data_IF_151170103449
#
_entry.id   IF_151170103449
#
_cell.length_a   1.000
_cell.length_b   1.000
_cell.length_c   1.000
_cell.angle_alpha   90.00
_cell.angle_beta   90.00
_cell.angle_gamma   90.00
#
_symmetry.space_group_name_H-M   'P 1'
#
loop_
_entity.id
_entity.type
_entity.pdbx_description
1 polymer ?
#
# COMPACT_ATOMS: atom_id res chain seq x y z
N UNK A 1 -80.72 15.85 -9.60
CA UNK A 1 -80.68 17.13 -9.80
C UNK A 1 -79.60 17.90 -10.30
N UNK A 2 -78.56 17.92 -11.10
CA UNK A 2 -78.01 19.15 -11.28
C UNK A 2 -76.30 18.46 -11.35
N UNK A 3 -75.76 18.57 -12.79
CA UNK A 3 -74.50 18.63 -13.10
C UNK A 3 -73.40 19.25 -12.73
N UNK A 4 -72.10 19.52 -11.91
CA UNK A 4 -71.78 20.30 -12.40
C UNK A 4 -70.45 20.06 -13.12
N UNK A 5 -69.81 20.18 -14.26
CA UNK A 5 -68.84 20.33 -15.03
C UNK A 5 -67.23 20.34 -14.40
N UNK A 6 -66.32 19.71 -14.44
CA UNK A 6 -64.65 20.75 -13.74
C UNK A 6 -64.23 20.53 -14.67
N UNK A 7 -63.12 21.52 -15.58
CA UNK A 7 -62.29 21.35 -16.73
C UNK A 7 -61.44 20.95 -16.01
N UNK A 8 -60.86 20.32 -17.05
CA UNK A 8 -59.49 19.66 -17.41
C UNK A 8 -58.65 20.48 -17.72
N UNK A 9 -57.62 20.96 -17.34
CA UNK A 9 -56.74 21.84 -17.57
C UNK A 9 -55.24 20.92 -18.02
N UNK A 10 -55.25 20.77 -19.12
CA UNK A 10 -53.94 20.59 -19.80
C UNK A 10 -52.61 21.46 -19.97
N UNK A 11 -52.01 21.35 -19.08
CA UNK A 11 -50.67 21.48 -18.80
C UNK A 11 -49.16 21.16 -19.91
N UNK A 12 -49.04 21.87 -20.96
CA UNK A 12 -47.76 20.94 -21.59
C UNK A 12 -46.50 21.29 -20.92
N UNK A 13 -46.03 20.81 -20.69
CA UNK A 13 -44.13 20.36 -20.18
C UNK A 13 -43.16 20.67 -20.86
N UNK A 14 -42.76 21.79 -21.62
CA UNK A 14 -41.51 22.10 -22.53
C UNK A 14 -40.42 21.26 -21.56
N UNK A 15 -40.06 20.40 -22.25
CA UNK A 15 -38.82 19.88 -22.25
C UNK A 15 -37.37 20.23 -23.16
N UNK A 16 -36.79 20.97 -22.58
CA UNK A 16 -35.80 21.79 -23.22
C UNK A 16 -34.59 20.72 -22.94
N UNK A 17 -33.81 20.43 -23.79
CA UNK A 17 -33.28 19.77 -24.33
C UNK A 17 -31.42 20.12 -23.68
N UNK A 18 -30.83 20.66 -22.97
CA UNK A 18 -29.58 20.65 -23.21
C UNK A 18 -28.48 20.29 -24.17
N UNK A 19 -28.28 20.43 -25.31
CA UNK A 19 -27.12 19.81 -26.17
C UNK A 19 -25.69 19.94 -24.72
N UNK A 20 -25.18 19.14 -24.36
CA UNK A 20 -23.73 18.90 -24.23
C UNK A 20 -22.83 18.84 -25.61
N UNK A 21 -22.42 20.06 -25.61
CA UNK A 21 -21.48 19.94 -27.27
C UNK A 21 -20.15 19.28 -26.34
N UNK A 22 -19.88 18.14 -26.82
CA UNK A 22 -18.44 17.41 -26.80
C UNK A 22 -17.47 17.75 -27.13
N UNK A 23 -16.79 18.13 -26.46
CA UNK A 23 -15.58 18.54 -27.06
C UNK A 23 -14.66 18.02 -27.58
N UNK A 24 -14.21 18.34 -28.61
CA UNK A 24 -13.17 17.10 -29.53
C UNK A 24 -12.09 17.35 -29.04
N UNK A 25 -11.21 15.89 -29.17
CA UNK A 25 -10.36 15.49 -28.03
C UNK A 25 -8.90 16.19 -28.87
N UNK A 26 -8.74 16.64 -29.03
CA UNK A 26 -6.80 17.39 -29.86
C UNK A 26 -6.14 16.47 -30.53
N UNK A 27 -5.79 16.82 -32.05
CA UNK A 27 -5.42 16.17 -33.05
C UNK A 27 -4.00 15.77 -32.10
N UNK A 28 -3.59 14.09 -32.78
CA UNK A 28 -2.48 13.54 -32.26
C UNK A 28 -1.15 14.61 -32.94
N UNK A 29 -0.35 15.09 -32.15
CA UNK A 29 0.62 14.82 -33.08
C UNK A 29 1.64 14.32 -34.07
N UNK A 30 1.63 15.26 -35.37
CA UNK A 30 2.07 14.57 -36.54
C UNK A 30 3.44 13.67 -36.04
N UNK A 31 3.73 12.60 -36.47
CA UNK A 31 4.89 11.16 -36.31
C UNK A 31 5.46 11.15 -37.59
N UNK A 32 5.77 12.01 -37.56
CA UNK A 32 7.09 11.65 -39.09
C UNK A 32 8.57 10.80 -38.91
N UNK A 33 8.25 9.58 -39.47
CA UNK A 33 8.82 8.66 -39.47
C UNK A 33 10.26 8.94 -40.31
N UNK A 34 11.30 9.21 -40.19
CA UNK A 34 12.25 9.35 -41.09
C UNK A 34 12.91 7.38 -41.50
N UNK A 35 12.36 7.39 -42.68
CA UNK A 35 13.15 6.21 -43.25
C UNK A 35 14.51 6.22 -43.38
N UNK A 36 15.45 5.90 -42.82
CA UNK A 36 17.04 5.52 -42.93
C UNK A 36 16.62 3.90 -43.65
N UNK A 37 17.77 4.39 -45.20
CA UNK A 37 17.99 2.65 -45.97
C UNK A 37 18.60 2.04 -45.07
N UNK A 38 18.53 0.46 -45.48
CA UNK A 38 19.07 -0.31 -44.67
C UNK A 38 20.62 -0.81 -45.24
N UNK A 39 21.30 -0.76 -44.73
CA UNK A 39 22.65 -0.62 -44.79
C UNK A 39 23.39 -1.71 -45.61
N UNK A 40 24.21 -1.73 -46.74
CA UNK A 40 24.50 -2.22 -47.39
C UNK A 40 25.26 -3.01 -46.88
N UNK A 41 25.22 -4.63 -47.68
CA UNK A 41 26.25 -5.70 -46.84
C UNK A 41 27.43 -5.98 -46.78
N UNK A 42 27.93 -5.86 -45.46
CA UNK A 42 29.44 -5.67 -45.45
C UNK A 42 30.06 -4.63 -44.28
N UNK A 43 29.20 -3.00 -44.44
CA UNK A 43 29.30 -1.93 -43.72
C UNK A 43 29.35 -2.78 -42.15
N UNK A 44 30.70 -2.48 -41.71
CA UNK A 44 30.53 -2.39 -39.70
C UNK A 44 29.13 -1.87 -39.68
N UNK A 45 28.28 -1.97 -38.27
CA UNK A 45 27.29 -1.42 -37.96
C UNK A 45 28.00 0.09 -37.20
N UNK A 46 28.28 0.68 -37.28
CA UNK A 46 29.01 2.34 -36.53
C UNK A 46 27.28 2.73 -35.53
N UNK A 47 28.06 2.73 -34.71
CA UNK A 47 27.11 3.31 -33.57
C UNK A 47 27.13 4.42 -33.22
N UNK A 48 25.94 5.35 -34.42
CA UNK A 48 26.31 6.63 -34.17
C UNK A 48 25.45 7.51 -33.60
N UNK A 49 24.35 6.80 -32.40
CA UNK A 49 23.92 7.62 -31.44
C UNK A 49 25.10 7.32 -30.05
N UNK A 50 25.85 8.25 -30.17
CA UNK A 50 26.20 8.54 -28.38
C UNK A 50 25.28 9.83 -28.00
N UNK A 51 25.15 8.30 -27.15
CA UNK A 51 24.31 9.20 -25.92
C UNK A 51 24.96 10.12 -24.52
N UNK A 52 24.56 11.33 -24.37
CA UNK A 52 24.89 11.93 -23.40
C UNK A 52 24.32 11.85 -22.43
N UNK A 53 24.78 11.18 -21.16
CA UNK A 53 24.17 11.15 -19.59
C UNK A 53 23.88 12.20 -19.22
N UNK A 54 24.62 13.52 -20.02
CA UNK A 54 23.54 14.87 -19.13
C UNK A 54 22.47 14.98 -20.12
N UNK A 55 22.33 14.72 -21.59
CA UNK A 55 20.53 14.77 -22.13
C UNK A 55 20.07 13.84 -21.80
N UNK A 56 20.50 12.40 -21.03
CA UNK A 56 18.98 11.45 -21.18
C UNK A 56 18.98 12.06 -19.78
N UNK A 57 19.59 12.92 -18.82
CA UNK A 57 19.07 13.15 -17.29
C UNK A 57 18.15 14.22 -17.59
N UNK A 58 18.57 14.99 -18.38
CA UNK A 58 17.53 16.10 -18.71
C UNK A 58 16.30 15.89 -19.44
N UNK A 59 16.32 14.96 -20.63
CA UNK A 59 14.90 13.82 -20.91
C UNK A 59 14.07 13.23 -19.95
N UNK A 60 14.73 12.69 -19.07
CA UNK A 60 14.23 11.93 -18.32
C UNK A 60 13.72 12.92 -16.76
N UNK A 61 14.07 13.60 -16.65
CA UNK A 61 13.65 15.05 -16.02
C UNK A 61 12.07 16.04 -16.73
N UNK A 62 12.15 15.58 -17.99
CA UNK A 62 11.24 16.05 -18.85
C UNK A 62 10.34 15.44 -18.73
N UNK A 63 10.44 14.04 -19.21
CA UNK A 63 9.47 12.88 -18.58
C UNK A 63 8.65 12.33 -18.11
N UNK A 64 9.78 12.79 -16.39
CA UNK A 64 9.07 12.61 -15.25
C UNK A 64 7.83 13.15 -15.43
N UNK A 65 6.60 13.15 -14.88
CA UNK A 65 5.38 14.05 -14.49
C UNK A 65 5.89 14.52 -13.40
N UNK A 66 5.96 15.79 -12.43
CA UNK A 66 6.13 16.22 -11.35
C UNK A 66 5.39 14.79 -10.56
N UNK A 67 5.68 14.06 -9.20
CA UNK A 67 4.84 13.21 -8.82
C UNK A 67 3.85 14.49 -8.45
N UNK A 68 2.84 13.67 -8.59
CA UNK A 68 1.60 14.83 -8.05
C UNK A 68 1.72 15.21 -6.65
N UNK A 69 1.72 16.63 -6.66
CA UNK A 69 1.52 17.57 -5.28
C UNK A 69 0.51 17.06 -5.02
N UNK A 70 0.69 15.86 -3.72
CA UNK A 70 0.05 15.44 -3.17
C UNK A 70 0.09 16.88 -2.23
N UNK A 71 -1.10 17.51 -2.11
CA UNK A 71 -0.65 18.66 -1.06
C UNK A 71 -0.20 18.11 0.03
N UNK A 72 1.25 18.46 0.58
CA UNK A 72 1.27 17.96 2.47
C UNK A 72 0.25 18.67 2.71
N UNK A 73 -0.25 17.49 3.70
CA UNK A 73 -1.26 18.26 4.41
C UNK A 73 -0.46 19.27 5.08
N UNK A 74 -0.22 20.24 5.57
CA UNK A 74 -0.04 21.77 6.50
C UNK A 74 -0.73 21.07 7.47
N UNK A 75 -0.55 19.90 7.72
CA UNK A 75 -0.64 19.14 9.25
C UNK A 75 0.49 20.09 10.09
N UNK A 76 0.31 21.22 10.67
CA UNK A 76 1.07 22.18 11.55
C UNK A 76 1.63 20.55 12.51
N UNK A 77 2.70 20.05 12.86
CA UNK A 77 3.56 18.95 13.36
C UNK A 77 2.98 19.30 14.90
N UNK A 78 1.23 19.04 15.18
CA UNK A 78 1.26 18.62 16.26
C UNK A 78 1.29 17.21 17.24
N UNK A 79 2.03 17.22 18.02
CA UNK A 79 2.50 16.34 18.60
C UNK A 79 1.58 15.33 18.56
N UNK A 80 1.80 14.30 18.59
CA UNK A 80 1.53 12.68 18.33
C UNK A 80 0.24 12.83 19.83
N UNK A 81 -1.08 12.57 19.57
CA UNK A 81 -1.91 12.66 20.61
C UNK A 81 -1.41 11.62 21.56
N UNK A 82 -1.37 11.85 23.05
CA UNK A 82 -0.75 10.88 23.92
C UNK A 82 -1.20 9.35 23.87
N UNK A 83 -2.01 8.67 23.46
CA UNK A 83 -2.24 7.65 22.96
C UNK A 83 -1.63 6.38 22.64
N UNK A 84 -0.20 7.17 21.59
CA UNK A 84 0.27 6.38 21.55
C UNK A 84 2.11 6.48 21.97
N UNK A 85 2.01 8.02 23.01
CA UNK A 85 3.37 8.34 23.41
C UNK A 85 3.86 6.73 24.53
N UNK A 86 3.50 6.28 24.85
CA UNK A 86 4.03 5.01 25.66
C UNK A 86 5.00 3.69 24.52
N UNK A 87 4.81 3.84 23.74
CA UNK A 87 4.77 3.01 22.80
C UNK A 87 6.76 3.65 22.49
N UNK A 88 6.81 5.33 21.82
CA UNK A 88 7.71 6.00 20.73
C UNK A 88 8.22 7.21 22.37
N UNK A 89 8.29 6.23 23.43
CA UNK A 89 8.53 6.90 24.98
C UNK A 89 10.50 5.75 24.51
N UNK A 90 9.81 4.66 24.18
CA UNK A 90 10.56 3.46 24.52
C UNK A 90 11.41 3.30 22.98
N UNK A 91 10.71 3.54 22.12
CA UNK A 91 11.29 3.15 20.60
C UNK A 91 11.65 4.56 19.43
N UNK A 92 12.78 4.90 19.42
CA UNK A 92 13.30 5.38 18.81
C UNK A 92 12.54 5.96 17.33
N UNK A 93 12.21 7.03 16.90
CA UNK A 93 11.61 7.33 15.61
C UNK A 93 12.44 7.35 14.66
N UNK A 94 13.77 8.00 15.22
CA UNK A 94 14.97 8.38 14.31
C UNK A 94 15.92 7.57 13.21
N UNK A 95 15.95 7.56 12.37
CA UNK A 95 16.45 6.68 11.02
C UNK A 95 17.54 5.86 11.43
N UNK A 96 18.82 6.54 11.98
CA UNK A 96 20.30 6.67 12.42
C UNK A 96 20.50 5.61 14.38
N UNK A 97 18.90 5.09 14.36
CA UNK A 97 19.27 4.26 16.04
C UNK A 97 18.41 3.51 15.41
N UNK A 98 18.67 2.60 14.86
CA UNK A 98 18.13 1.30 14.73
C UNK A 98 19.03 0.31 15.31
N UNK A 99 19.52 -0.31 16.06
CA UNK A 99 20.02 -1.00 16.65
C UNK A 99 19.15 -1.58 17.77
N UNK A 100 18.88 -2.73 17.92
CA UNK A 100 17.77 -3.29 18.78
C UNK A 100 16.56 -2.62 18.72
N UNK A 101 16.14 -1.54 17.48
CA UNK A 101 14.81 -1.08 17.94
C UNK A 101 13.37 -1.87 17.61
N UNK A 102 13.82 -3.21 17.03
CA UNK A 102 12.73 -4.18 16.88
C UNK A 102 12.24 -4.66 18.61
N UNK A 103 13.38 -5.42 19.00
CA UNK A 103 13.43 -5.64 20.37
C UNK A 103 13.23 -4.81 21.63
N UNK A 104 13.15 -3.33 20.83
CA UNK A 104 12.55 -2.26 22.25
C UNK A 104 10.75 -2.42 22.12
N UNK A 105 10.60 -2.71 20.31
CA UNK A 105 9.32 -2.31 20.18
C UNK A 105 8.67 -3.62 20.62
N UNK A 106 9.12 -4.68 20.26
CA UNK A 106 8.39 -5.82 21.45
C UNK A 106 8.37 -5.64 22.94
N UNK A 107 9.18 -4.96 23.40
CA UNK A 107 9.08 -5.15 25.16
C UNK A 107 8.30 -3.45 25.25
N UNK A 108 8.11 -2.49 24.15
CA UNK A 108 6.89 -1.52 25.10
C UNK A 108 5.69 -2.33 24.74
N UNK A 109 5.36 -3.47 23.65
CA UNK A 109 4.07 -3.74 23.61
C UNK A 109 3.75 -4.53 25.18
N UNK A 110 4.76 -5.14 26.12
CA UNK A 110 4.34 -6.01 26.88
C UNK A 110 3.39 -4.83 27.73
N UNK A 111 4.15 -3.46 27.97
CA UNK A 111 2.94 -2.69 28.85
C UNK A 111 2.05 -1.81 27.84
N UNK A 112 1.64 -1.96 26.41
CA UNK A 112 0.51 -1.42 26.21
C UNK A 112 -0.50 -1.29 26.18
N UNK A 113 -1.13 -0.73 26.27
CA UNK A 113 -2.51 -0.06 27.47
C UNK A 113 -3.64 -1.03 26.66
N UNK A 114 -4.59 -1.69 27.84
CA UNK A 114 -5.32 -2.13 27.33
C UNK A 114 -6.45 -2.09 25.86
N UNK A 115 -6.47 -0.41 25.93
CA UNK A 115 -7.14 0.04 24.95
C UNK A 115 -6.39 -0.29 22.99
N UNK A 116 -4.90 -0.62 23.44
CA UNK A 116 -4.77 -1.22 22.14
C UNK A 116 -5.41 -2.27 21.35
N UNK A 117 -6.07 -1.89 20.52
CA UNK A 117 -6.54 -2.88 19.67
C UNK A 117 -5.93 -3.50 18.44
N UNK A 118 -5.91 -5.00 19.08
CA UNK A 118 -5.16 -6.25 18.71
C UNK A 118 -6.21 -7.32 18.11
N UNK A 119 -5.70 -7.78 17.21
CA UNK A 119 -6.63 -8.75 16.29
C UNK A 119 -7.01 -9.54 17.01
N UNK A 120 -7.84 -10.45 17.38
CA UNK A 120 -8.20 -11.89 17.41
C UNK A 120 -8.00 -13.21 17.38
N UNK A 121 -7.22 -13.80 18.28
CA UNK A 121 -6.53 -15.14 17.19
C UNK A 121 -7.35 -15.91 16.51
N UNK A 122 -8.90 -15.86 16.81
CA UNK A 122 -9.65 -16.55 15.45
C UNK A 122 -9.82 -15.72 14.47
N UNK A 123 -9.71 -14.30 14.15
CA UNK A 123 -9.78 -13.43 13.12
C UNK A 123 -8.39 -13.61 11.94
N UNK A 124 -7.42 -13.99 13.23
CA UNK A 124 -5.95 -14.25 12.07
C UNK A 124 -6.31 -16.19 11.76
N UNK A 125 -6.58 -16.84 12.40
CA UNK A 125 -6.89 -17.96 11.83
C UNK A 125 -8.00 -18.17 10.80
N UNK A 126 -8.82 -17.05 10.69
CA UNK A 126 -9.92 -16.93 9.78
C UNK A 126 -9.18 -16.54 8.08
N UNK A 127 -8.57 -15.54 8.05
CA UNK A 127 -7.99 -14.63 7.41
C UNK A 127 -6.21 -15.55 6.99
N UNK A 128 -6.10 -16.59 7.93
CA UNK A 128 -5.20 -17.59 7.46
C UNK A 128 -5.55 -18.83 6.44
N UNK A 129 -6.51 -19.29 7.61
CA UNK A 129 -7.94 -20.39 6.26
C UNK A 129 -7.87 -20.11 4.95
N UNK A 130 -7.98 -19.06 5.10
CA UNK A 130 -9.12 -17.96 3.31
C UNK A 130 -7.38 -18.04 2.72
N UNK A 131 -6.01 -17.40 3.04
CA UNK A 131 -5.40 -16.89 2.40
C UNK A 131 -4.19 -17.31 2.41
N UNK A 132 -3.79 -18.06 3.87
CA UNK A 132 -2.44 -18.53 4.20
C UNK A 132 -1.70 -19.51 3.00
N UNK A 133 -2.01 -19.71 1.72
CA UNK A 133 -2.10 -20.50 0.82
C UNK A 133 -0.56 -19.70 -0.11
N UNK A 134 -1.41 -18.57 -0.19
CA UNK A 134 -0.98 -17.51 -1.13
C UNK A 134 -0.04 -16.52 -0.45
N UNK A 135 -0.09 -16.53 0.67
CA UNK A 135 0.77 -15.48 1.85
C UNK A 135 2.15 -15.98 2.00
N UNK A 136 1.78 -18.01 2.50
CA UNK A 136 3.66 -18.65 2.15
C UNK A 136 3.79 -18.48 1.04
N UNK A 137 3.17 -18.63 -0.32
CA UNK A 137 3.69 -18.75 -1.86
C UNK A 137 4.40 -17.14 -2.06
N UNK A 138 3.83 -16.55 -1.64
CA UNK A 138 4.03 -15.01 -2.01
C UNK A 138 5.06 -14.60 -1.25
N UNK A 139 5.44 -15.22 -0.16
CA UNK A 139 6.87 -14.76 0.99
C UNK A 139 7.62 -15.44 1.05
N UNK A 140 7.80 -16.48 -0.32
CA UNK A 140 9.17 -17.37 -0.73
C UNK A 140 10.08 -16.42 -1.22
N UNK A 141 11.60 -16.84 -0.34
CA UNK A 141 12.68 -15.74 -1.05
C UNK A 141 12.63 -14.47 -1.12
N UNK A 142 11.56 -13.46 -0.13
CA UNK A 142 11.54 -12.59 0.68
C UNK A 142 12.37 -12.45 1.95
N UNK A 143 12.15 -11.17 2.33
CA UNK A 143 12.64 -10.96 4.02
C UNK A 143 11.24 -11.04 4.62
N UNK A 144 9.62 -11.22 4.35
CA UNK A 144 8.52 -10.89 5.12
C UNK A 144 8.43 -12.24 5.34
N UNK A 145 8.05 -12.31 6.66
CA UNK A 145 7.51 -13.73 7.36
C UNK A 145 5.78 -13.66 7.08
N UNK A 146 5.49 -14.43 6.63
CA UNK A 146 3.90 -14.64 6.54
C UNK A 146 3.17 -14.37 7.66
N UNK A 147 3.66 -14.59 8.95
CA UNK A 147 2.86 -13.92 10.13
C UNK A 147 3.11 -12.64 10.21
N UNK A 148 3.71 -12.00 9.71
CA UNK A 148 3.57 -10.38 8.92
C UNK A 148 2.54 -9.75 8.13
N UNK A 149 3.13 -10.72 6.99
CA UNK A 149 1.93 -10.24 6.05
C UNK A 149 0.28 -10.64 6.95
N UNK A 150 0.19 -11.76 7.63
CA UNK A 150 -1.16 -12.17 8.26
C UNK A 150 -1.86 -10.55 9.15
N UNK A 151 -0.65 -10.62 10.08
CA UNK A 151 -0.78 -9.01 10.98
C UNK A 151 -0.58 -8.09 9.87
N UNK A 152 -0.74 -7.19 8.39
CA UNK A 152 -0.66 -6.70 7.97
C UNK A 152 -2.37 -6.62 7.44
N UNK A 153 -2.57 -7.47 6.99
CA UNK A 153 -3.67 -7.64 6.26
C UNK A 153 -4.86 -7.68 7.34
N UNK A 154 -4.58 -8.35 8.74
CA UNK A 154 -5.60 -7.56 10.09
C UNK A 154 -5.59 -6.44 10.20
N UNK A 155 -4.79 -6.04 10.22
CA UNK A 155 -4.48 -4.01 10.42
C UNK A 155 -5.31 -3.60 9.00
N UNK A 156 -5.21 -3.58 8.40
CA UNK A 156 -5.52 -2.85 6.64
C UNK A 156 -6.88 -3.19 6.40
N UNK A 157 -7.04 -4.54 6.26
CA UNK A 157 -8.60 -4.97 5.73
C UNK A 157 -9.49 -5.49 6.73
N UNK A 158 -9.37 -5.98 7.87
CA UNK A 158 -9.29 -7.42 8.67
C UNK A 158 -9.38 -8.36 7.98
N UNK A 159 -9.13 -8.76 6.93
CA UNK A 159 -8.91 -9.90 6.09
C UNK A 159 -10.30 -9.47 4.64
N UNK A 160 -10.55 -8.25 4.88
CA UNK A 160 -12.04 -8.16 3.42
C UNK A 160 -11.03 -7.36 2.54
N UNK A 161 -11.60 -9.02 1.15
CA UNK A 161 -10.81 -8.19 -0.31
C UNK A 161 -11.79 -7.69 -0.85
N UNK A 162 -12.94 -6.97 -0.17
CA UNK A 162 -13.81 -5.89 -0.81
C UNK A 162 -13.00 -4.29 -0.17
N UNK A 163 -12.60 -4.37 0.63
CA UNK A 163 -12.14 -3.52 1.38
C UNK A 163 -11.67 -2.25 0.80
N UNK A 164 -12.07 -0.86 0.99
CA UNK A 164 -11.97 0.57 0.01
C UNK A 164 -11.67 1.34 1.38
N UNK A 165 -10.61 2.54 1.60
CA UNK A 165 -10.69 3.54 2.00
C UNK A 165 -10.76 5.00 1.49
N UNK A 166 -11.34 5.75 2.48
CA UNK A 166 -11.61 6.71 1.99
C UNK A 166 -10.30 7.00 1.27
N UNK A 167 -9.22 6.88 1.60
CA UNK A 167 -8.22 7.54 0.68
C UNK A 167 -8.10 6.41 -0.85
N UNK A 168 -8.70 6.14 -1.05
CA UNK A 168 -8.81 5.03 -2.49
C UNK A 168 -7.72 3.97 -1.81
N UNK A 169 -7.52 3.52 -1.01
CA UNK A 169 -6.66 2.20 -1.06
C UNK A 169 -7.04 0.94 -1.05
N UNK A 170 -6.90 -0.19 -1.30
CA UNK A 170 -7.82 -1.28 -1.97
C UNK A 170 -7.31 -2.52 -1.54
N UNK A 171 -8.34 -3.57 -1.42
CA UNK A 171 -8.00 -5.02 -0.82
C UNK A 171 -7.22 -5.00 -0.05
N UNK A 172 -7.21 -6.52 0.43
CA UNK A 172 -7.07 -7.00 1.50
C UNK A 172 -5.38 -6.32 2.35
N UNK A 173 -4.49 -5.76 1.62
CA UNK A 173 -3.16 -5.27 2.16
C UNK A 173 -3.37 -3.29 1.89
N UNK A 174 -4.74 -3.23 1.53
CA UNK A 174 -4.78 -1.98 1.13
C UNK A 174 -3.88 -0.99 0.29
N UNK A 175 -3.85 -1.60 -0.97
CA UNK A 175 -3.05 -0.73 -1.91
C UNK A 175 -3.54 0.34 -2.71
N UNK A 176 -3.00 1.62 -1.94
CA UNK A 176 -3.04 2.67 -3.33
C UNK A 176 -2.78 2.64 -4.68
N UNK A 177 -3.43 2.81 -5.83
CA UNK A 177 -3.56 2.53 -7.37
C UNK A 177 -1.92 3.05 -7.45
N UNK A 178 -1.41 3.49 -7.53
CA UNK A 178 -0.47 4.01 -7.72
C UNK A 178 0.96 2.84 -7.28
N UNK A 179 0.88 2.73 -5.86
CA UNK A 179 1.47 1.30 -5.82
C UNK A 179 0.89 0.34 -6.09
N UNK A 180 0.11 -0.44 -6.60
CA UNK A 180 -0.82 -1.24 -7.11
C UNK A 180 -0.12 -1.75 -8.06
N UNK A 181 -0.18 -0.83 -8.97
CA UNK A 181 0.97 -0.15 -10.72
C UNK A 181 1.56 -1.23 -10.53
N UNK A 182 2.62 0.03 -9.35
CA UNK A 182 4.11 -0.16 -9.76
C UNK A 182 4.86 -1.62 -9.03
N UNK A 183 3.89 -2.30 -8.44
CA UNK A 183 3.87 -3.47 -7.84
C UNK A 183 3.50 -4.73 -8.96
N UNK A 184 2.43 -4.24 -10.21
CA UNK A 184 1.88 -5.16 -11.42
C UNK A 184 0.78 -5.76 -10.81
N UNK A 185 -0.10 -5.17 -10.01
CA UNK A 185 -1.35 -5.55 -9.36
C UNK A 185 -2.17 -4.78 -10.44
N UNK A 186 -2.79 -5.51 -11.20
CA UNK A 186 -3.65 -4.62 -12.59
C UNK A 186 -5.26 -5.15 -11.84
N UNK A 187 -5.53 -5.71 -10.64
CA UNK A 187 -6.54 -5.94 -9.81
C UNK A 187 -6.52 -6.15 -8.40
N UNK A 188 -6.66 -5.18 -7.79
CA UNK A 188 -6.90 -4.50 -6.02
C UNK A 188 -7.74 -5.89 -5.12
N UNK A 189 -8.63 -5.89 -6.34
CA UNK A 189 -9.68 -7.23 -5.39
C UNK A 189 -9.58 -8.38 -5.55
N UNK A 190 -8.57 -8.79 -6.90
CA UNK A 190 -8.12 -10.28 -6.84
C UNK A 190 -6.85 -10.47 -5.27
N UNK A 191 -7.71 -11.80 -4.56
CA UNK A 191 -6.77 -11.76 -3.40
C UNK A 191 -5.22 -12.04 -3.79
N UNK A 192 -4.81 -12.80 -4.33
CA UNK A 192 -3.72 -13.44 -5.07
C UNK A 192 -2.64 -11.84 -5.29
N UNK A 193 -3.47 -11.15 -6.34
CA UNK A 193 -2.68 -9.88 -6.90
C UNK A 193 -2.08 -9.26 -6.07
N UNK A 194 -3.26 -8.42 -5.22
CA UNK A 194 -3.42 -7.76 -3.97
C UNK A 194 -2.20 -8.49 -2.71
N UNK A 195 -2.07 -9.40 -2.54
CA UNK A 195 -1.12 -10.03 -1.68
C UNK A 195 0.36 -10.19 -2.37
N UNK A 196 0.64 -10.41 -3.45
CA UNK A 196 1.53 -10.16 -4.18
C UNK A 196 2.23 -9.09 -4.41
N UNK A 197 1.51 -7.71 -5.03
CA UNK A 197 1.86 -6.39 -4.85
C UNK A 197 2.51 -6.17 -3.14
N UNK A 198 1.43 -6.49 -2.31
CA UNK A 198 1.98 -5.84 -0.71
C UNK A 198 2.68 -6.44 0.19
N UNK A 199 3.21 -7.96 -0.41
CA UNK A 199 4.60 -8.34 -0.11
C UNK A 199 5.62 -8.26 -0.67
N UNK A 200 5.87 -7.88 -1.75
CA UNK A 200 6.82 -6.98 -2.64
C UNK A 200 6.99 -5.67 -2.24
N UNK A 201 6.01 -4.69 -1.92
CA UNK A 201 6.29 -3.87 -1.73
C UNK A 201 6.88 -3.87 -0.20
N UNK A 202 6.18 -4.33 0.70
CA UNK A 202 6.87 -4.66 2.14
C UNK A 202 8.15 -5.19 2.01
N UNK A 203 8.44 -6.32 1.47
CA UNK A 203 10.01 -6.75 1.28
C UNK A 203 11.08 -5.50 0.32
N UNK A 204 10.43 -4.32 -0.09
CA UNK A 204 11.19 -3.58 -1.15
C UNK A 204 11.09 -2.29 0.44
N UNK A 205 10.44 -2.11 1.02
CA UNK A 205 10.59 -1.67 2.35
C UNK A 205 11.68 -1.95 3.12
N UNK A 206 11.79 -3.34 3.73
CA UNK A 206 12.76 -3.77 4.10
C UNK A 206 13.87 -4.12 4.04
N UNK A 207 14.46 -4.05 2.44
CA UNK A 207 15.38 -3.91 1.93
C UNK A 207 15.86 -2.21 2.16
N UNK A 208 15.42 -1.26 2.08
CA UNK A 208 15.09 0.33 1.68
C UNK A 208 15.87 0.33 3.26
N UNK A 209 15.26 -0.10 4.54
CA UNK A 209 15.72 0.55 5.69
C UNK A 209 16.15 -0.77 6.41
N UNK A 210 17.18 -1.70 5.65
CA UNK A 210 18.14 -2.59 5.63
C UNK A 210 17.51 -3.36 6.99
N UNK A 211 16.28 -3.96 6.74
CA UNK A 211 15.93 -4.82 7.76
C UNK A 211 15.61 -3.97 9.06
N UNK A 212 15.25 -2.95 9.39
CA UNK A 212 14.17 -1.95 10.09
C UNK A 212 12.73 -2.22 10.32
N UNK A 213 12.25 -3.19 10.85
CA UNK A 213 10.35 -3.32 10.56
C UNK A 213 9.69 -2.70 10.89
N UNK A 214 10.34 -1.27 11.95
CA UNK A 214 9.73 -0.39 12.43
C UNK A 214 9.55 0.67 11.61
N UNK A 215 11.03 1.29 11.10
CA UNK A 215 10.99 2.21 9.37
C UNK A 215 9.32 1.83 8.23
N UNK A 216 9.90 0.44 8.04
CA UNK A 216 9.11 -0.27 6.81
C UNK A 216 7.86 -0.81 7.25
N UNK A 217 7.42 -0.85 8.16
CA UNK A 217 5.95 -0.54 8.76
C UNK A 217 5.69 1.08 8.73
N UNK A 218 6.33 1.55 9.25
CA UNK A 218 5.45 3.40 9.02
C UNK A 218 5.80 3.50 8.02
N UNK A 219 7.12 3.31 6.65
CA UNK A 219 6.69 3.39 5.07
C UNK A 219 5.80 3.00 4.62
N UNK A 220 4.85 1.56 5.04
CA UNK A 220 4.03 1.19 4.32
C UNK A 220 3.14 2.15 4.65
N UNK A 221 2.76 2.61 5.61
CA UNK A 221 1.37 3.27 5.79
C UNK A 221 1.73 4.89 5.15
N UNK A 222 2.61 5.53 5.36
CA UNK A 222 3.04 6.71 5.00
C UNK A 222 3.86 6.81 3.78
N UNK A 223 4.39 6.16 3.21
CA UNK A 223 5.44 5.76 2.04
C UNK A 223 6.20 6.67 2.46
N UNK A 224 7.62 5.94 1.81
CA UNK A 224 8.31 5.67 1.74
C UNK A 224 9.89 7.18 1.66
N UNK A 225 8.51 7.47 0.99
CA UNK A 225 9.40 9.75 1.15
C UNK A 225 8.50 10.52 2.16
N UNK A 226 8.00 10.03 2.78
CA UNK A 226 7.53 10.85 4.36
C UNK A 226 8.69 10.21 5.02
N UNK A 227 8.95 8.94 5.44
CA UNK A 227 9.97 8.07 6.28
C UNK A 227 11.41 8.86 5.79
N UNK A 228 11.92 9.45 4.65
CA UNK A 228 12.92 9.57 3.78
C UNK A 228 13.14 10.96 4.54
N UNK A 229 11.91 11.71 4.36
CA UNK A 229 11.89 13.19 4.54
C UNK A 229 11.83 13.64 6.39
N UNK A 230 11.47 13.24 6.95
CA UNK A 230 11.15 12.95 8.32
C UNK A 230 12.83 12.36 9.03
N UNK A 231 13.55 12.11 8.05
CA UNK A 231 14.69 11.33 8.47
C UNK A 231 14.76 9.97 9.81
N UNK A 232 13.44 9.29 9.41
CA UNK A 232 12.70 8.60 10.43
C UNK A 232 11.40 8.67 10.79
N UNK A 233 10.61 7.75 11.67
CA UNK A 233 9.08 7.78 11.68
C UNK A 233 8.86 8.64 11.48
N UNK A 234 7.78 9.30 10.76
CA UNK A 234 7.17 10.73 10.53
C UNK A 234 5.81 11.03 11.49
N UNK A 235 5.71 12.45 12.17
CA UNK A 235 4.99 12.52 13.73
C UNK A 235 3.07 12.51 12.77
N UNK A 236 3.09 11.77 12.29
CA UNK A 236 1.22 11.25 11.50
C UNK A 236 0.75 10.44 12.81
N UNK A 237 -0.30 11.36 13.55
CA UNK A 237 -0.65 10.08 13.74
C UNK A 237 -1.17 8.62 13.61
N UNK A 238 -1.71 8.72 12.43
CA UNK A 238 -2.31 7.52 11.58
C UNK A 238 -0.75 6.31 11.58
N UNK A 239 0.50 6.90 11.23
CA UNK A 239 1.31 5.84 11.18
C UNK A 239 1.93 5.81 12.65
N UNK A 240 1.92 6.86 13.62
CA UNK A 240 2.45 6.56 14.95
C UNK A 240 1.60 5.26 15.85
N UNK A 241 0.02 5.56 15.37
CA UNK A 241 -0.89 4.20 15.73
C UNK A 241 -0.43 3.23 15.12
N UNK A 242 -0.34 2.81 13.65
CA UNK A 242 -0.09 2.04 12.73
C UNK A 242 0.58 0.91 13.27
N UNK A 243 2.06 1.55 13.46
CA UNK A 243 3.86 0.54 13.75
C UNK A 243 3.00 -0.40 14.98
N UNK A 244 2.74 0.07 16.26
CA UNK A 244 2.03 -0.62 17.47
C UNK A 244 1.35 -1.43 17.33
N UNK A 245 0.18 -1.08 16.48
CA UNK A 245 -0.94 -2.16 15.97
C UNK A 245 -0.39 -3.30 15.09
N UNK A 246 0.34 -2.65 14.03
CA UNK A 246 1.21 -4.13 13.27
C UNK A 246 1.58 -5.03 13.86
N UNK A 247 3.00 -4.38 15.18
CA UNK A 247 3.41 -5.27 15.56
C UNK A 247 2.64 -6.13 16.95
N UNK A 248 1.75 -5.43 17.21
CA UNK A 248 1.03 -6.20 18.21
C UNK A 248 0.22 -7.80 17.57
N UNK A 249 -0.23 -7.44 16.73
CA UNK A 249 -0.60 -8.03 15.85
C UNK A 249 0.04 -9.27 15.32
N UNK A 250 1.18 -8.62 15.22
CA UNK A 250 2.17 -10.18 14.41
C UNK A 250 2.51 -11.02 15.72
N UNK A 251 2.48 -10.21 16.94
CA UNK A 251 2.54 -10.90 18.44
C UNK A 251 1.73 -12.22 18.36
N UNK A 252 0.49 -12.18 17.98
CA UNK A 252 -0.39 -12.86 17.83
C UNK A 252 -0.47 -14.06 16.62
N UNK A 253 -0.39 -13.17 15.68
CA UNK A 253 -0.25 -14.13 14.39
C UNK A 253 0.87 -14.90 13.94
N UNK A 254 2.13 -14.84 14.92
CA UNK A 254 3.26 -15.75 14.73
C UNK A 254 2.93 -16.87 15.59
N UNK A 255 2.03 -16.94 16.30
CA UNK A 255 1.36 -17.98 16.95
C UNK A 255 0.69 -19.24 16.63
N UNK A 256 0.60 -18.64 15.02
CA UNK A 256 0.01 -19.33 14.04
C UNK A 256 1.09 -19.96 13.06
N UNK A 257 2.18 -20.01 13.41
CA UNK A 257 3.48 -20.69 12.83
C UNK A 257 3.58 -21.94 13.79
N UNK A 258 4.08 -23.15 12.92
CA UNK A 258 4.64 -24.26 13.34
C UNK A 258 5.72 -23.99 14.13
N UNK A 259 6.78 -23.32 14.08
CA UNK A 259 7.97 -22.44 14.76
C UNK A 259 7.40 -20.93 14.76
N UNK A 260 7.08 -20.17 16.09
CA UNK A 260 6.94 -19.28 15.76
C UNK A 260 8.15 -18.05 15.64
N UNK A 261 8.06 -17.26 14.74
CA UNK A 261 9.01 -16.65 14.09
C UNK A 261 9.69 -15.49 15.65
N UNK A 262 11.30 -15.36 15.39
CA UNK A 262 11.84 -14.38 16.74
C UNK A 262 11.60 -12.92 16.07
N UNK A 263 11.77 -12.38 14.62
CA UNK A 263 12.09 -11.78 13.61
C UNK A 263 10.58 -12.08 12.60
N UNK A 264 10.52 -10.52 12.06
CA UNK A 264 9.47 -9.93 10.70
C UNK A 264 9.66 -10.66 9.67
N UNK A 265 11.20 -11.25 9.36
CA UNK A 265 11.77 -11.70 8.29
C UNK A 265 11.96 -12.78 8.49
N UNK A 266 11.82 -13.66 9.59
CA UNK A 266 12.28 -15.01 9.90
C UNK A 266 11.05 -15.92 9.20
N UNK A 267 11.00 -17.41 8.33
CA UNK A 267 10.16 -18.33 8.01
C UNK A 267 9.24 -18.64 9.17
N UNK A 268 8.03 -19.07 8.02
CA UNK A 268 7.01 -19.23 9.10
C UNK A 268 5.79 -20.31 8.10
N UNK A 269 5.98 -21.71 8.92
CA UNK A 269 5.10 -22.09 8.04
C UNK A 269 3.94 -22.56 8.71
N UNK A 270 2.75 -22.06 7.88
CA UNK A 270 1.33 -21.82 8.70
C UNK A 270 0.50 -23.21 8.97
N UNK A 271 0.34 -23.32 10.52
CA UNK A 271 -0.45 -24.51 10.54
C UNK A 271 -1.85 -24.85 10.24
N UNK A 272 -2.71 -25.38 9.54
CA UNK A 272 -3.59 -25.48 9.51
C UNK A 272 -4.64 -25.89 10.90
N UNK A 273 -5.56 -24.76 11.01
CA UNK A 273 -6.30 -25.18 11.77
C UNK A 273 -6.63 -26.68 11.96
N UNK A 274 -6.88 -27.40 12.97
CA UNK A 274 -7.50 -28.75 13.03
C UNK A 274 -8.82 -28.21 12.71
N UNK A 275 -9.13 -28.76 11.91
CA UNK A 275 -10.47 -28.96 11.14
C UNK A 275 -11.12 -29.85 12.15
N UNK A 276 -12.26 -29.70 12.82
CA UNK A 276 -12.93 -30.19 13.68
C UNK A 276 -13.83 -31.45 12.68
N UNK A 277 -13.17 -32.55 13.33
CA UNK A 277 -13.80 -33.94 12.46
C UNK A 277 -15.78 -33.53 12.91
N UNK A 278 -16.31 -33.71 11.49
CA UNK A 278 -17.68 -33.67 11.34
C UNK A 278 -18.57 -34.93 12.10
#
# INVERSE_FOLDING_TARGET
MRYGQGAVLTGAAILIAAAVMAESPPPFPDVTFKRDSAPEPGSRPRITVQIDPAEQRAALARTTPPAPDIPDPDIEATAPPPAHDWFWQSVSTARDDSAGRFARALAALEDAPAALPVPRLQQLQDIAGAHGRDVMRQTVGTQISPALVLAVIAVESSGRADAVSHRGAEGLMQLIPATAQRFGVTDSHDTTQNITGGVRYLDRLMELFEGDAVLALAAYNAGEGAVTRHDGVPPYEETRGYVPKVLAAWRVARGLCATPPELPSDGCVLQRAAQEPS
#
